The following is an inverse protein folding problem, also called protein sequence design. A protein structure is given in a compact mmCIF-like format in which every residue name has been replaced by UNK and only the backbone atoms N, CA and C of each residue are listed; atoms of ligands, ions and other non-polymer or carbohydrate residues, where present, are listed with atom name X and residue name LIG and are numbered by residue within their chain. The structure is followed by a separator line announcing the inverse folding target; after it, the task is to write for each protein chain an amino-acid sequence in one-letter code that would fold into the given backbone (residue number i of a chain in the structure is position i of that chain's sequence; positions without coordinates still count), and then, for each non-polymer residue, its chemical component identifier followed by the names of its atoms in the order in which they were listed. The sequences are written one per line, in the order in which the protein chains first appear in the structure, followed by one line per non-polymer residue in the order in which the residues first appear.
data_IF_477748125814
#
_entry.id   IF_477748125814
#
_cell.length_a   1.000
_cell.length_b   1.000
_cell.length_c   1.000
_cell.angle_alpha   90.00
_cell.angle_beta   90.00
_cell.angle_gamma   90.00
#
_symmetry.space_group_name_H-M   'P 1'
#
loop_
_entity.id
_entity.type
_entity.pdbx_description
1 polymer ?
#
# COMPACT_ATOMS: atom_id res chain seq x y z
N UNK A 1 -11.52 12.17 -24.64
CA UNK A 1 -11.50 11.14 -24.56
C UNK A 1 -9.68 10.57 -24.50
N UNK A 2 -9.66 9.66 -23.40
CA UNK A 2 -8.16 9.23 -23.34
C UNK A 2 -7.64 8.72 -24.96
N UNK A 3 -6.90 9.39 -25.44
CA UNK A 3 -5.79 8.68 -26.40
C UNK A 3 -5.33 7.54 -25.84
N UNK A 4 -5.58 5.83 -26.39
CA UNK A 4 -5.13 4.55 -25.87
C UNK A 4 -3.64 5.23 -25.68
N UNK A 5 -3.37 4.17 -24.66
CA UNK A 5 -1.88 3.76 -24.52
C UNK A 5 -1.24 2.81 -25.56
N UNK A 6 -0.36 3.49 -25.89
CA UNK A 6 0.22 3.32 -27.66
C UNK A 6 2.25 2.59 -26.60
N UNK A 7 2.51 1.68 -26.98
CA UNK A 7 3.74 0.93 -27.13
C UNK A 7 3.88 0.54 -25.31
N UNK A 8 5.06 0.53 -24.88
CA UNK A 8 5.67 -0.60 -23.69
C UNK A 8 5.34 0.38 -22.72
N UNK A 9 4.31 -0.44 -21.51
CA UNK A 9 4.14 0.59 -20.65
C UNK A 9 4.62 -0.60 -19.07
N UNK A 10 5.21 0.07 -18.67
CA UNK A 10 6.34 -0.31 -17.18
C UNK A 10 5.23 0.41 -16.03
N UNK A 11 4.74 -0.46 -15.20
CA UNK A 11 4.16 -0.46 -13.60
C UNK A 11 5.56 -0.83 -12.48
N UNK A 12 5.46 0.25 -11.68
CA UNK A 12 6.61 -0.22 -10.77
C UNK A 12 5.99 0.12 -9.38
N UNK A 13 5.83 -0.96 -8.62
CA UNK A 13 5.06 -1.65 -7.73
C UNK A 13 4.32 -3.22 -7.90
N UNK A 14 4.15 -4.01 -6.57
CA UNK A 14 3.53 -4.88 -6.64
C UNK A 14 2.01 -5.27 -5.84
N UNK A 15 1.31 -3.39 -5.08
CA UNK A 15 0.22 -3.32 -4.61
C UNK A 15 -1.04 -3.81 -5.48
N UNK A 16 -2.42 -4.15 -4.95
CA UNK A 16 -3.15 -3.95 -6.32
C UNK A 16 -3.73 -2.98 -6.73
N UNK A 17 -3.31 -1.38 -6.45
CA UNK A 17 -3.34 -0.39 -7.10
C UNK A 17 -2.12 -0.47 -8.44
N UNK A 18 -1.18 -1.67 -8.47
CA UNK A 18 -0.05 -1.44 -9.63
C UNK A 18 -0.74 -2.42 -10.88
N UNK A 19 -1.47 -3.60 -9.98
CA UNK A 19 -2.18 -4.31 -10.92
C UNK A 19 -3.41 -4.01 -11.60
N UNK A 20 -4.14 -3.13 -10.89
CA UNK A 20 -5.17 -2.53 -11.49
C UNK A 20 -4.88 -1.12 -12.40
N UNK A 21 -3.47 -0.65 -12.42
CA UNK A 21 -3.09 -0.17 -13.27
C UNK A 21 -2.30 -0.54 -14.66
N UNK A 22 -1.81 -2.02 -14.05
CA UNK A 22 -1.28 -3.05 -15.33
C UNK A 22 -3.03 -3.50 -16.25
N UNK A 23 -3.51 -4.16 -15.58
CA UNK A 23 -5.36 -4.50 -16.37
C UNK A 23 -5.58 -3.00 -17.34
N UNK A 24 -5.45 -2.06 -16.92
CA UNK A 24 -5.99 -0.71 -17.06
C UNK A 24 -4.93 -0.71 -18.61
N UNK A 25 -3.57 -0.40 -18.73
CA UNK A 25 -3.09 -0.30 -19.43
C UNK A 25 -3.16 -1.23 -20.65
N UNK A 26 -3.28 -2.65 -20.54
CA UNK A 26 -3.60 -3.51 -21.00
C UNK A 26 -4.58 -3.09 -22.19
N UNK A 27 -5.98 -2.79 -21.43
CA UNK A 27 -7.19 -2.51 -21.83
C UNK A 27 -7.35 -1.22 -22.50
N UNK A 28 -6.44 -0.11 -22.26
CA UNK A 28 -6.36 0.70 -23.02
C UNK A 28 -5.31 0.63 -24.29
N UNK A 29 -5.08 -0.52 -24.64
CA UNK A 29 -4.22 -0.57 -25.76
C UNK A 29 -2.39 -0.65 -25.95
N UNK A 30 -1.63 -0.91 -25.12
CA UNK A 30 -0.77 -0.74 -24.61
C UNK A 30 -0.25 -2.15 -25.38
N UNK A 31 0.91 -2.10 -26.18
CA UNK A 31 1.38 -2.83 -27.04
C UNK A 31 2.06 -4.15 -25.89
N UNK A 32 2.40 -3.92 -24.71
CA UNK A 32 2.98 -4.45 -23.73
C UNK A 32 2.91 -4.07 -22.52
N UNK A 33 2.81 -4.70 -21.20
CA UNK A 33 2.73 -3.97 -20.02
C UNK A 33 3.41 -5.34 -19.13
N UNK A 34 4.31 -4.21 -18.57
CA UNK A 34 5.24 -5.34 -17.19
C UNK A 34 4.92 -4.43 -15.84
N UNK A 35 4.99 -5.73 -15.28
CA UNK A 35 5.21 -4.68 -13.54
C UNK A 35 6.07 -4.88 -13.03
N UNK A 36 7.19 -4.72 -12.55
CA UNK A 36 8.14 -4.54 -12.11
C UNK A 36 8.22 -4.77 -10.53
N UNK A 37 8.78 -5.32 -9.82
CA UNK A 37 8.60 -5.80 -8.38
C UNK A 37 10.07 -6.39 -8.01
N UNK A 38 10.10 -5.44 -6.42
CA UNK A 38 11.95 -6.10 -6.33
C UNK A 38 11.71 -6.93 -5.68
N UNK A 39 10.64 -8.11 -5.27
CA UNK A 39 10.93 -9.02 -4.05
C UNK A 39 10.18 -10.06 -5.12
N UNK A 40 9.90 -11.59 -4.86
CA UNK A 40 9.55 -12.30 -5.65
C UNK A 40 7.60 -11.94 -5.94
N UNK A 41 7.66 -12.61 -6.81
CA UNK A 41 5.94 -12.76 -7.16
C UNK A 41 5.00 -13.06 -5.98
N UNK A 42 5.62 -14.24 -5.70
CA UNK A 42 4.58 -14.26 -4.19
C UNK A 42 5.00 -13.46 -2.76
N UNK A 43 5.75 -13.02 -3.21
CA UNK A 43 5.82 -11.58 -2.03
C UNK A 43 5.00 -10.42 -2.34
N UNK A 44 4.43 -10.39 -3.52
CA UNK A 44 3.56 -9.09 -3.77
C UNK A 44 2.36 -9.18 -3.43
N UNK A 45 2.39 -7.93 -2.43
CA UNK A 45 0.99 -7.38 -1.43
C UNK A 45 -0.43 -8.02 -2.32
N UNK A 46 -0.49 -7.37 -3.80
CA UNK A 46 -1.58 -7.51 -4.42
C UNK A 46 -2.45 -9.31 -3.68
N UNK A 47 -3.48 -9.07 -4.01
CA UNK A 47 -4.48 -10.27 -3.93
C UNK A 47 -4.20 -11.14 -4.98
N UNK A 48 -3.87 -12.51 -4.51
CA UNK A 48 -3.66 -13.65 -5.49
C UNK A 48 -4.66 -14.20 -6.60
N UNK A 49 -5.77 -13.23 -6.60
CA UNK A 49 -6.96 -13.54 -7.75
C UNK A 49 -6.45 -12.51 -8.72
N UNK A 50 -6.54 -10.94 -7.96
CA UNK A 50 -6.51 -10.10 -9.23
C UNK A 50 -4.45 -10.23 -9.79
N UNK A 51 -3.43 -10.96 -9.57
CA UNK A 51 -2.83 -11.34 -9.74
C UNK A 51 -2.94 -12.16 -11.10
N UNK A 52 -3.18 -13.57 -10.80
CA UNK A 52 -3.62 -14.38 -11.72
C UNK A 52 -4.34 -13.62 -13.24
N UNK A 53 -5.55 -12.85 -12.61
CA UNK A 53 -6.41 -12.25 -13.77
C UNK A 53 -5.67 -11.31 -14.68
N UNK A 54 -4.54 -10.44 -13.60
CA UNK A 54 -3.80 -9.67 -14.50
C UNK A 54 -2.62 -10.66 -15.90
N UNK A 55 -1.92 -11.57 -15.13
CA UNK A 55 -1.48 -12.30 -16.09
C UNK A 55 -2.18 -13.11 -17.28
N UNK A 56 -3.51 -13.48 -17.17
CA UNK A 56 -4.49 -13.77 -18.14
C UNK A 56 -4.60 -12.77 -19.05
N UNK A 57 -4.45 -11.81 -18.80
CA UNK A 57 -4.54 -10.36 -19.52
C UNK A 57 -3.76 -10.64 -20.56
N UNK A 58 -2.18 -11.18 -20.35
CA UNK A 58 -0.88 -11.06 -20.71
C UNK A 58 0.01 -9.91 -20.13
N UNK A 59 -0.21 -9.46 -19.01
CA UNK A 59 0.86 -8.83 -17.96
C UNK A 59 1.79 -9.54 -17.41
N UNK A 60 2.93 -9.31 -17.96
CA UNK A 60 4.20 -10.02 -17.56
C UNK A 60 4.80 -9.40 -15.78
N UNK A 61 4.79 -9.87 -15.23
CA UNK A 61 5.29 -9.83 -13.53
C UNK A 61 6.80 -9.80 -14.00
N UNK A 62 7.45 -8.84 -13.61
CA UNK A 62 9.43 -8.74 -13.50
C UNK A 62 9.60 -8.57 -12.27
N UNK A 63 10.25 -9.86 -11.70
CA UNK A 63 10.02 -10.11 -10.41
C UNK A 63 12.12 -9.67 -9.72
N UNK A 64 12.12 -9.28 -8.71
CA UNK A 64 13.64 -9.09 -8.05
C UNK A 64 14.49 -8.29 -9.26
N UNK A 65 13.47 -6.80 -9.43
CA UNK A 65 14.21 -6.06 -10.24
C UNK A 65 13.73 -4.32 -9.11
N UNK A 66 14.28 -3.48 -9.88
CA UNK A 66 14.28 -2.18 -8.75
C UNK A 66 14.74 -1.16 -10.25
N UNK A 67 13.64 -0.19 -10.55
CA UNK A 67 14.36 1.02 -11.03
C UNK A 67 15.37 1.78 -10.75
N UNK A 68 16.42 1.92 -11.33
CA UNK A 68 17.77 2.42 -11.40
C UNK A 68 17.28 3.90 -11.96
N UNK A 69 17.17 3.82 -13.29
CA UNK A 69 17.01 5.10 -14.05
C UNK A 69 16.47 5.07 -15.07
N UNK A 70 15.35 6.09 -15.51
CA UNK A 70 14.33 6.56 -16.24
C UNK A 70 15.26 6.96 -17.63
N UNK A 71 15.63 6.35 -18.82
CA UNK A 71 15.94 7.01 -20.21
C UNK A 71 14.71 7.13 -20.90
N UNK A 72 14.93 8.15 -22.13
CA UNK A 72 13.90 8.68 -23.27
C UNK A 72 13.96 6.62 -24.08
N UNK A 73 12.69 6.12 -23.93
CA UNK A 73 12.36 5.21 -24.12
C UNK A 73 13.07 3.68 -23.63
N UNK A 74 13.70 3.66 -22.24
CA UNK A 74 14.20 2.86 -21.82
C UNK A 74 14.53 2.66 -20.56
N UNK A 75 14.20 1.64 -19.88
CA UNK A 75 14.23 1.75 -18.17
C UNK A 75 15.27 1.21 -17.93
N UNK A 76 16.69 1.45 -16.79
CA UNK A 76 17.55 0.68 -16.46
C UNK A 76 16.99 0.15 -15.05
N UNK A 77 16.81 -1.16 -15.29
CA UNK A 77 16.67 -1.85 -14.11
C UNK A 77 17.78 -2.15 -13.31
N UNK A 78 17.98 -2.51 -12.05
CA UNK A 78 18.92 -3.27 -10.95
C UNK A 78 18.50 -4.49 -10.60
N UNK A 79 19.36 -5.51 -10.70
CA UNK A 79 19.04 -7.15 -10.36
C UNK A 79 18.80 -7.12 -8.94
N UNK A 80 17.77 -7.67 -8.45
CA UNK A 80 17.71 -7.60 -6.76
C UNK A 80 18.34 -9.12 -6.45
N UNK A 81 18.43 -9.73 -5.60
CA UNK A 81 18.39 -10.71 -4.82
C UNK A 81 17.92 -11.20 -3.68
N UNK A 82 17.28 -12.19 -3.39
CA UNK A 82 16.56 -12.68 -1.91
C UNK A 82 17.64 -12.26 -0.88
N UNK A 83 17.12 -11.88 -0.07
CA UNK A 83 17.64 -11.88 1.35
C UNK A 83 17.17 -11.55 2.81
N UNK A 84 16.45 -12.83 3.28
CA UNK A 84 15.76 -12.79 4.11
C UNK A 84 14.31 -12.12 3.59
N UNK A 85 13.79 -11.38 4.55
CA UNK A 85 12.48 -10.22 4.36
C UNK A 85 12.38 -9.85 2.82
N UNK A 86 13.59 -8.80 2.95
CA UNK A 86 13.59 -8.51 2.02
C UNK A 86 14.26 -8.21 0.82
N UNK A 87 14.57 -7.73 -0.35
CA UNK A 87 15.66 -8.29 -1.58
C UNK A 87 16.73 -6.59 -1.13
N UNK A 88 17.98 -7.22 -1.52
CA UNK A 88 19.43 -6.05 -2.02
C UNK A 88 19.67 -6.39 -3.34
N UNK A 89 20.04 -5.20 -3.78
CA UNK A 89 20.72 -5.10 -4.76
C UNK A 89 22.10 -5.83 -5.10
N UNK A 90 22.22 -5.91 -6.28
CA UNK A 90 23.40 -6.61 -6.45
C UNK A 90 24.36 -6.13 -7.61
N UNK A 91 24.02 -4.69 -7.88
CA UNK A 91 25.24 -4.22 -8.51
C UNK A 91 25.27 -4.66 -9.94
N UNK A 92 23.97 -5.34 -10.44
CA UNK A 92 24.36 -6.00 -11.62
C UNK A 92 23.03 -5.16 -12.80
N UNK A 93 22.93 -4.74 -13.53
CA UNK A 93 21.51 -3.95 -14.28
C UNK A 93 21.49 -4.34 -15.68
N UNK A 94 20.61 -4.31 -15.82
CA UNK A 94 19.44 -4.92 -17.54
C UNK A 94 19.01 -3.25 -17.91
N UNK A 95 18.40 -3.58 -19.37
CA UNK A 95 17.86 -2.41 -19.84
C UNK A 95 16.63 -3.41 -20.83
N UNK A 96 15.44 -2.60 -20.04
CA UNK A 96 14.13 -2.67 -21.15
C UNK A 96 13.32 -1.64 -21.76
N UNK A 97 12.64 -1.84 -22.64
CA UNK A 97 11.89 -1.21 -23.32
C UNK A 97 10.63 -0.60 -22.46
N UNK A 98 10.54 0.99 -22.65
CA UNK A 98 9.72 1.91 -22.39
C UNK A 98 9.23 3.27 -22.26
N UNK A 99 7.78 3.29 -23.08
CA UNK A 99 7.21 4.47 -23.47
C UNK A 99 6.48 5.47 -22.14
N UNK A 100 6.14 4.87 -21.66
CA UNK A 100 5.15 4.77 -20.35
C UNK A 100 5.26 3.90 -19.29
N UNK A 101 6.18 4.98 -17.88
CA UNK A 101 6.61 4.51 -16.42
C UNK A 101 5.55 4.69 -15.53
N UNK A 102 4.80 4.13 -14.70
CA UNK A 102 3.86 4.78 -14.00
C UNK A 102 4.27 3.90 -12.40
N UNK A 103 4.30 4.85 -11.61
CA UNK A 103 4.68 4.30 -10.10
C UNK A 103 3.84 3.90 -9.31
N UNK A 104 3.54 3.00 -8.72
CA UNK A 104 2.51 2.34 -7.99
C UNK A 104 3.43 2.04 -6.73
N UNK A 105 3.76 2.84 -6.19
CA UNK A 105 4.56 2.42 -4.76
C UNK A 105 4.46 2.16 -3.01
N UNK A 106 2.69 2.55 -3.14
CA UNK A 106 2.19 2.74 -2.23
C UNK A 106 2.41 4.41 -1.00
N UNK A 107 1.85 4.41 -0.52
CA UNK A 107 1.73 5.76 0.35
C UNK A 107 2.13 5.56 1.45
N UNK A 108 2.93 6.21 2.18
CA UNK A 108 3.38 6.81 3.52
C UNK A 108 2.29 8.05 4.16
N UNK A 109 1.86 7.58 5.33
CA UNK A 109 1.58 8.47 6.33
C UNK A 109 2.04 9.96 6.13
N UNK A 110 1.87 11.33 6.08
CA UNK A 110 2.39 12.49 6.61
C UNK A 110 2.17 12.63 7.77
N UNK A 111 3.22 12.28 8.85
CA UNK A 111 3.72 12.56 10.34
C UNK A 111 3.66 13.68 10.68
N UNK A 112 3.70 14.66 9.85
CA UNK A 112 4.56 16.04 10.38
C UNK A 112 3.09 16.78 11.19
N UNK A 113 1.63 16.67 10.96
CA UNK A 113 0.47 17.05 12.03
C UNK A 113 1.12 16.63 13.42
N UNK A 114 1.76 15.44 13.31
CA UNK A 114 1.90 14.43 15.09
C UNK A 114 2.96 14.72 15.40
N UNK A 115 3.47 16.12 14.85
CA UNK A 115 5.54 15.92 15.52
C UNK A 115 5.25 16.65 16.77
N UNK A 116 4.20 17.44 16.68
CA UNK A 116 3.96 18.55 18.17
C UNK A 116 2.97 17.57 19.26
N UNK A 117 2.81 16.15 19.28
CA UNK A 117 1.65 15.47 20.03
C UNK A 117 3.33 14.77 20.80
N UNK A 118 3.70 14.84 21.58
CA UNK A 118 4.50 13.91 22.67
C UNK A 118 3.28 13.40 23.15
N UNK A 119 4.30 11.67 22.97
CA UNK A 119 2.83 10.52 23.94
C UNK A 119 2.36 9.98 22.67
N UNK A 120 2.66 9.83 21.39
CA UNK A 120 1.65 9.16 20.32
C UNK A 120 3.03 8.21 20.04
N UNK A 121 2.32 6.86 20.01
CA UNK A 121 3.12 5.80 19.83
C UNK A 121 2.83 5.15 18.14
N UNK A 122 3.51 5.68 17.39
CA UNK A 122 3.91 5.09 16.12
C UNK A 122 4.39 4.29 15.38
N UNK A 123 3.78 3.43 15.40
CA UNK A 123 4.40 2.01 14.91
C UNK A 123 4.54 1.42 13.14
N UNK A 124 5.56 1.47 12.37
CA UNK A 124 5.29 1.70 11.06
C UNK A 124 4.15 2.17 10.36
N UNK A 125 4.58 3.58 10.96
CA UNK A 125 3.99 4.52 10.18
C UNK A 125 2.40 4.31 10.58
N UNK A 126 1.89 3.40 11.52
CA UNK A 126 0.52 3.61 11.95
C UNK A 126 0.24 3.52 13.55
N UNK A 127 -0.94 4.89 13.72
CA UNK A 127 -1.13 5.19 14.73
C UNK A 127 -1.83 4.00 15.63
N UNK A 128 -1.28 4.01 17.13
CA UNK A 128 -2.26 2.51 18.05
C UNK A 128 -3.18 3.61 18.80
N UNK A 129 -4.98 2.86 18.42
CA UNK A 129 -5.39 3.11 19.16
C UNK A 129 -6.58 2.39 19.64
N UNK A 130 -7.05 2.54 20.90
CA UNK A 130 -8.09 1.45 21.44
C UNK A 130 -8.91 1.14 21.24
N UNK A 131 -10.02 0.23 22.01
CA UNK A 131 -10.85 -0.30 21.64
C UNK A 131 -11.95 1.05 20.91
N UNK A 132 -11.92 1.75 20.75
CA UNK A 132 -13.15 2.95 20.97
C UNK A 132 -11.97 4.08 19.97
N UNK A 133 -11.38 3.70 19.12
CA UNK A 133 -10.36 4.66 18.04
C UNK A 133 -9.98 5.89 19.08
N UNK A 134 -9.97 5.79 20.07
CA UNK A 134 -8.66 6.90 20.58
C UNK A 134 -7.33 6.18 20.72
N UNK A 135 -6.40 7.24 20.33
CA UNK A 135 -5.44 7.38 20.81
C UNK A 135 -4.76 7.24 22.31
N UNK A 136 -3.49 7.20 22.36
CA UNK A 136 -3.03 7.44 24.21
C UNK A 136 -3.30 8.79 24.47
N UNK A 137 -3.65 9.56 23.67
CA UNK A 137 -3.88 11.62 24.06
C UNK A 137 -5.08 11.49 24.07
N UNK A 138 -5.89 11.39 25.38
CA UNK A 138 -7.46 11.79 25.41
C UNK A 138 -7.98 13.20 24.53
N UNK A 139 -8.66 12.85 23.60
CA UNK A 139 -9.75 13.66 22.22
C UNK A 139 -8.79 13.40 20.89
N UNK A 140 -8.09 12.68 21.15
CA UNK A 140 -7.23 12.12 19.81
C UNK A 140 -7.87 10.59 18.88
N UNK A 141 -8.35 10.71 17.94
CA UNK A 141 -9.08 9.94 17.78
C UNK A 141 -8.42 9.35 15.86
N UNK A 142 -8.27 8.19 15.65
CA UNK A 142 -8.13 7.63 14.50
C UNK A 142 -8.61 6.57 13.76
N UNK A 143 -8.12 6.76 12.68
CA UNK A 143 -9.09 5.19 12.20
C UNK A 143 -8.68 5.06 10.37
N UNK A 144 -9.04 4.26 9.78
CA UNK A 144 -8.91 3.35 8.35
C UNK A 144 -6.70 2.94 8.42
N UNK A 145 -6.39 3.74 7.37
CA UNK A 145 -5.48 2.89 7.02
C UNK A 145 -4.05 3.76 7.89
N UNK A 146 -4.89 4.62 8.83
CA UNK A 146 -3.70 5.26 9.69
C UNK A 146 -4.05 4.20 11.09
N UNK A 147 -3.79 3.34 10.73
CA UNK A 147 -4.29 2.58 12.55
C UNK A 147 -4.40 1.17 11.79
N UNK A 148 -3.56 -0.05 13.03
CA UNK A 148 -3.06 -1.10 12.71
C UNK A 148 -4.40 -1.93 12.07
N UNK A 149 -4.67 -2.52 10.31
CA UNK A 149 -5.90 -2.91 10.19
C UNK A 149 -5.75 -3.54 8.93
N UNK A 150 -6.48 -4.12 8.55
CA UNK A 150 -6.47 -3.99 7.02
C UNK A 150 -6.95 -2.87 6.13
N UNK A 151 -5.91 -2.59 5.04
CA UNK A 151 -6.29 -1.50 4.36
C UNK A 151 -7.77 -1.42 3.68
N UNK A 152 -8.58 -1.42 3.72
CA UNK A 152 -10.04 -1.63 2.96
C UNK A 152 -10.36 -0.46 3.20
N UNK A 153 -11.78 -0.30 2.08
CA UNK A 153 -12.66 1.44 2.49
C UNK A 153 -14.01 0.61 3.55
N UNK A 154 -14.15 -1.31 3.69
CA UNK A 154 -15.11 -1.32 4.72
C UNK A 154 -14.81 -1.00 5.59
N UNK A 155 -13.28 -1.59 6.17
CA UNK A 155 -12.76 -1.34 7.41
C UNK A 155 -12.33 0.15 7.61
N UNK A 156 -12.34 0.59 7.12
CA UNK A 156 -11.73 2.55 6.73
C UNK A 156 -13.49 3.05 7.39
N UNK A 157 -14.35 2.91 6.47
CA UNK A 157 -16.19 3.08 7.25
C UNK A 157 -16.28 2.83 8.32
N UNK A 158 -16.24 1.67 8.52
CA UNK A 158 -16.20 0.72 9.75
C UNK A 158 -15.33 1.71 11.25
N UNK A 159 -14.26 2.15 11.14
CA UNK A 159 -13.40 3.17 12.07
C UNK A 159 -14.42 4.45 11.92
N UNK A 160 -14.64 4.72 11.40
CA UNK A 160 -14.84 6.26 10.98
C UNK A 160 -16.30 6.16 11.84
N UNK A 161 -17.24 5.47 11.58
CA UNK A 161 -18.48 5.17 12.48
C UNK A 161 -18.02 4.71 13.47
N UNK A 162 -17.47 3.84 14.34
CA UNK A 162 -16.61 3.65 15.16
C UNK A 162 -16.39 4.80 16.12
N UNK A 163 -15.53 6.04 15.36
CA UNK A 163 -14.75 7.06 15.99
C UNK A 163 -15.85 7.99 16.22
N UNK A 164 -17.06 8.16 15.33
CA UNK A 164 -17.62 9.52 15.25
C UNK A 164 -18.58 8.64 16.88
N UNK A 165 -19.15 7.84 17.06
CA UNK A 165 -19.78 7.16 18.08
C UNK A 165 -19.18 8.07 19.42
N UNK A 166 -18.34 8.10 19.70
CA UNK A 166 -17.18 7.49 20.72
C UNK A 166 -16.82 9.09 21.24
N UNK A 167 -16.37 9.85 19.56
CA UNK A 167 -16.12 11.37 19.99
C UNK A 167 -17.28 12.04 20.60
N UNK A 168 -18.54 11.63 20.19
CA UNK A 168 -19.67 12.21 20.84
C UNK A 168 -20.37 11.79 22.09
N UNK A 169 -19.61 10.68 22.51
CA UNK A 169 -19.59 10.38 23.94
C UNK A 169 -18.51 11.23 24.67
N UNK A 170 -17.08 11.07 24.21
CA UNK A 170 -16.29 12.01 24.51
C UNK A 170 -16.97 13.26 24.84
N UNK A 171 -17.16 14.34 24.02
CA UNK A 171 -17.86 15.78 23.66
C UNK A 171 -18.88 15.69 25.15
N UNK A 172 -19.61 14.51 25.10
CA UNK A 172 -21.02 14.67 26.21
C UNK A 172 -20.52 14.14 27.87
N UNK A 173 -19.20 13.91 27.81
CA UNK A 173 -18.30 14.20 29.06
C UNK A 173 -19.23 12.47 29.89
N UNK A 174 -19.82 11.44 28.86
CA UNK A 174 -20.45 10.22 28.63
C UNK A 174 -18.80 9.23 28.50
N UNK A 175 -18.06 9.63 27.94
CA UNK A 175 -17.19 8.57 27.24
C UNK A 175 -16.51 7.53 29.02
N UNK A 176 -16.38 6.41 28.51
CA UNK A 176 -15.64 5.13 29.49
C UNK A 176 -14.42 4.59 28.86
N UNK A 177 -13.75 4.89 29.36
CA UNK A 177 -12.39 4.06 28.96
C UNK A 177 -12.20 2.65 29.39
N UNK A 178 -12.08 1.94 28.46
CA UNK A 178 -12.23 0.68 28.48
C UNK A 178 -11.17 0.19 29.65
N UNK A 179 -11.41 -1.08 30.78
CA UNK A 179 -10.37 -1.43 31.47
C UNK A 179 -9.72 -2.31 30.76
N UNK A 180 -8.85 -2.22 31.31
CA UNK A 180 -6.88 -2.74 30.83
C UNK A 180 -7.32 -4.89 30.61
N UNK A 181 -8.40 -5.12 30.95
CA UNK A 181 -8.79 -5.80 31.40
C UNK A 181 -9.39 -7.16 29.71
N UNK A 182 -9.78 -6.40 29.07
CA UNK A 182 -10.30 -6.47 27.58
C UNK A 182 -9.23 -6.27 26.36
N UNK A 183 -8.03 -6.03 26.52
CA UNK A 183 -7.42 -6.08 24.65
C UNK A 183 -6.88 -7.35 24.76
N UNK A 184 -7.05 -8.40 24.97
CA UNK A 184 -6.54 -9.96 24.74
C UNK A 184 -8.18 -10.79 24.52
N UNK A 185 -8.98 -10.62 23.26
CA UNK A 185 -9.46 -11.27 22.67
C UNK A 185 -10.06 -10.56 21.64
N UNK A 186 -9.79 -10.84 20.62
CA UNK A 186 -10.39 -11.02 19.48
C UNK A 186 -9.27 -11.04 17.86
N UNK A 187 -8.08 -12.00 18.26
CA UNK A 187 -7.59 -12.10 16.86
C UNK A 187 -7.27 -13.70 16.30
N UNK A 188 -8.45 -14.22 16.86
CA UNK A 188 -9.18 -15.36 15.93
C UNK A 188 -10.24 -15.54 15.19
N UNK A 189 -10.81 -14.84 14.40
CA UNK A 189 -11.57 -16.09 13.12
C UNK A 189 -11.22 -15.56 12.01
#
# INVERSE_FOLDING_TARGET
VATGLHGHVVVYGGGNTAIDVARSAVRMGAKSVKVVVRNSQDKMPAHYEEINEALEEEVEIVPFRSISEIKKGQLILEIMKADGKRSKPTGKFESIEANVVVQALGQNVDESLLDNLTNLKLEDGVLEVDAHMMSAIEGVFAGGDMVPSERNVTVAIGHGKKAARNIDQWLQGKFQKPSKKHEIADHSM
#
